data_IF_505833030614
#
_entry.id   IF_505833030614
#
_cell.length_a   1.000
_cell.length_b   1.000
_cell.length_c   1.000
_cell.angle_alpha   90.00
_cell.angle_beta   90.00
_cell.angle_gamma   90.00
#
_symmetry.space_group_name_H-M   'P 1'
#
loop_
_entity.id
_entity.type
_entity.pdbx_description
1 polymer ?
#
# COMPACT_ATOMS: atom_id res chain seq x y z
N UNK A 1 19.85 61.25 -11.57
CA UNK A 1 19.85 62.71 -10.58
C UNK A 1 20.20 61.35 -9.27
N UNK A 2 21.65 61.17 -9.40
CA UNK A 2 22.63 61.90 -8.66
C UNK A 2 22.47 61.10 -7.20
N UNK A 3 23.43 60.31 -6.95
CA UNK A 3 24.80 60.19 -6.85
C UNK A 3 25.77 59.15 -6.19
N UNK A 4 26.45 58.84 -6.82
CA UNK A 4 28.11 58.54 -6.78
C UNK A 4 28.71 59.27 -5.27
N UNK A 5 29.43 58.69 -4.64
CA UNK A 5 30.10 58.61 -3.15
C UNK A 5 31.53 57.64 -3.54
N UNK A 6 32.57 58.71 -4.48
CA UNK A 6 34.01 58.12 -4.35
C UNK A 6 34.08 58.24 -2.74
N UNK A 7 34.81 56.58 -2.21
CA UNK A 7 35.57 56.99 -0.83
C UNK A 7 36.71 56.38 -1.14
N UNK A 8 38.35 57.35 -1.38
CA UNK A 8 39.50 57.59 -1.86
C UNK A 8 40.43 56.65 -0.67
N UNK A 9 41.24 55.70 -1.97
CA UNK A 9 42.49 54.69 -0.79
C UNK A 9 43.56 55.45 0.19
N UNK A 10 43.28 55.15 0.95
CA UNK A 10 44.30 56.07 2.09
C UNK A 10 45.89 54.52 2.03
N UNK A 11 46.53 54.94 1.34
CA UNK A 11 47.75 54.19 1.65
C UNK A 11 48.12 53.98 2.78
N UNK A 12 48.30 53.39 3.80
CA UNK A 12 48.69 53.15 5.14
C UNK A 12 49.92 51.97 5.39
N UNK A 13 51.28 52.28 5.11
CA UNK A 13 52.73 51.65 5.16
C UNK A 13 52.82 51.41 6.33
N UNK A 14 53.33 50.03 6.62
CA UNK A 14 54.27 49.99 7.57
C UNK A 14 53.44 49.08 8.59
N UNK A 15 53.64 47.13 8.45
CA UNK A 15 54.24 46.57 9.51
C UNK A 15 54.04 45.29 8.59
N UNK A 16 55.52 45.41 8.27
CA UNK A 16 56.40 44.13 7.73
C UNK A 16 57.77 43.71 9.27
N UNK A 17 56.97 43.06 10.29
CA UNK A 17 57.70 42.50 11.32
C UNK A 17 58.64 40.86 10.19
N UNK A 18 59.98 41.08 10.35
CA UNK A 18 60.27 39.84 9.90
C UNK A 18 59.90 38.75 10.58
N UNK A 19 59.26 37.73 10.03
CA UNK A 19 59.11 36.18 11.10
C UNK A 19 60.87 35.75 11.64
N UNK A 20 61.31 35.99 12.17
CA UNK A 20 61.98 34.90 13.25
C UNK A 20 62.04 33.58 13.31
N UNK A 21 62.39 32.67 12.18
CA UNK A 21 61.92 31.99 12.60
C UNK A 21 62.96 30.81 14.05
N UNK A 22 62.25 30.24 14.37
CA UNK A 22 63.24 29.82 16.49
C UNK A 22 63.77 28.91 15.42
N UNK A 23 64.82 28.55 15.11
CA UNK A 23 66.21 27.94 14.55
C UNK A 23 66.37 26.97 16.03
N UNK A 24 65.50 26.30 16.83
CA UNK A 24 65.57 25.01 17.53
C UNK A 24 64.42 24.12 17.58
N UNK A 25 64.65 23.48 16.00
CA UNK A 25 63.41 22.40 15.67
C UNK A 25 64.27 21.55 16.45
N UNK A 26 63.94 21.02 18.48
CA UNK A 26 64.72 20.09 18.85
C UNK A 26 64.48 18.97 18.41
N UNK A 27 65.35 17.93 17.95
CA UNK A 27 64.97 16.55 17.09
C UNK A 27 64.60 15.83 18.51
N UNK A 28 63.77 16.00 19.59
CA UNK A 28 63.90 15.69 20.52
C UNK A 28 62.52 14.89 20.77
N UNK A 29 62.01 14.62 19.56
CA UNK A 29 60.82 13.68 19.30
C UNK A 29 60.76 12.42 18.62
N UNK A 30 61.96 11.71 17.91
CA UNK A 30 61.73 10.61 17.05
C UNK A 30 62.97 9.83 17.33
N UNK A 31 62.82 9.30 19.02
CA UNK A 31 63.42 8.39 19.39
C UNK A 31 62.65 7.68 19.83
N UNK A 32 61.54 6.73 18.80
CA UNK A 32 61.40 5.51 19.36
C UNK A 32 61.64 4.68 20.32
N UNK A 33 61.68 4.59 21.29
CA UNK A 33 62.19 3.33 22.28
C UNK A 33 61.73 1.95 21.99
N UNK A 34 62.56 1.45 20.83
CA UNK A 34 62.84 0.02 20.95
C UNK A 34 62.35 -0.81 22.10
N UNK A 35 61.48 -0.75 22.52
CA UNK A 35 60.87 -1.49 23.84
C UNK A 35 60.78 -2.95 23.33
N UNK A 36 61.78 -3.89 23.82
CA UNK A 36 61.70 -5.22 23.14
C UNK A 36 60.08 -6.37 23.46
N UNK A 37 59.67 -5.80 25.34
CA UNK A 37 58.71 -6.54 26.04
C UNK A 37 57.39 -6.08 25.09
N UNK A 38 57.20 -4.41 24.68
CA UNK A 38 56.05 -4.20 24.21
C UNK A 38 55.73 -3.39 22.46
N UNK A 39 55.20 -4.55 21.62
CA UNK A 39 55.79 -4.19 20.07
C UNK A 39 54.14 -3.37 20.24
N UNK A 40 54.71 -1.74 20.52
CA UNK A 40 53.55 -0.87 20.13
C UNK A 40 52.51 -0.97 18.44
N UNK A 41 53.93 -0.88 17.83
CA UNK A 41 53.41 -0.94 16.29
C UNK A 41 52.55 -2.44 16.06
N UNK A 42 53.22 -3.74 16.12
CA UNK A 42 51.86 -4.87 16.00
C UNK A 42 51.02 -4.72 16.82
N UNK A 43 50.95 -4.15 18.59
CA UNK A 43 49.82 -4.16 18.81
C UNK A 43 48.57 -2.63 17.68
N UNK A 44 49.35 -1.60 17.04
CA UNK A 44 48.22 -0.80 16.63
C UNK A 44 47.63 -1.37 15.08
N UNK A 45 49.18 -2.34 14.47
CA UNK A 45 48.49 -2.92 13.21
C UNK A 45 47.38 -4.53 13.46
N UNK A 46 47.68 -4.70 14.72
CA UNK A 46 46.42 -5.98 15.10
C UNK A 46 44.72 -5.09 15.15
N UNK A 47 45.13 -3.82 16.14
CA UNK A 47 43.87 -2.81 16.03
C UNK A 47 43.27 -2.18 14.73
N UNK A 48 43.99 -1.96 14.07
CA UNK A 48 43.72 -1.74 12.16
C UNK A 48 42.83 -2.63 11.44
N UNK A 49 43.67 -3.90 11.91
CA UNK A 49 43.48 -5.51 11.32
C UNK A 49 42.28 -5.97 12.01
N UNK A 50 42.16 -5.65 13.03
CA UNK A 50 40.69 -6.00 13.76
C UNK A 50 39.52 -4.72 13.41
N UNK A 51 39.40 -4.20 13.37
CA UNK A 51 38.22 -2.87 12.74
C UNK A 51 37.94 -2.99 11.35
N UNK A 52 39.49 -3.57 10.62
CA UNK A 52 39.16 -3.02 8.85
C UNK A 52 37.92 -4.71 8.78
N UNK A 53 38.52 -5.54 9.24
CA UNK A 53 37.93 -7.48 9.73
C UNK A 53 36.05 -6.97 10.06
N UNK A 54 36.15 -5.99 11.06
CA UNK A 54 34.37 -5.59 11.28
C UNK A 54 34.20 -5.01 9.67
N UNK A 55 34.34 -3.73 9.93
CA UNK A 55 33.87 -3.17 8.45
C UNK A 55 34.03 -4.12 7.08
N UNK A 56 34.61 -4.94 6.97
CA UNK A 56 34.68 -6.13 6.18
C UNK A 56 32.97 -6.97 5.97
N UNK A 57 33.18 -7.24 7.44
CA UNK A 57 31.96 -8.10 7.64
C UNK A 57 30.57 -7.39 7.81
N UNK A 58 30.55 -5.96 8.17
CA UNK A 58 29.34 -5.19 7.81
C UNK A 58 29.13 -4.68 6.55
N UNK A 59 30.22 -4.63 5.55
CA UNK A 59 30.05 -4.20 4.30
C UNK A 59 29.64 -5.71 3.14
N UNK A 60 29.91 -6.98 3.82
CA UNK A 60 29.53 -8.27 3.08
C UNK A 60 27.70 -8.74 3.72
N UNK A 61 27.93 -8.46 4.81
CA UNK A 61 25.85 -8.57 5.55
C UNK A 61 25.11 -7.36 4.71
N UNK A 62 25.74 -6.16 4.42
CA UNK A 62 24.53 -5.24 3.90
C UNK A 62 24.93 -5.72 2.32
N UNK A 63 25.95 -5.92 2.14
CA UNK A 63 25.94 -6.32 0.64
C UNK A 63 25.03 -7.42 0.06
N UNK A 64 24.76 -8.39 1.17
CA UNK A 64 23.96 -9.66 1.19
C UNK A 64 22.73 -9.86 1.35
N UNK A 65 22.16 -8.89 2.62
CA UNK A 65 20.58 -8.21 2.32
C UNK A 65 20.36 -7.41 1.41
N UNK A 66 20.90 -6.33 0.67
CA UNK A 66 20.41 -5.17 0.12
C UNK A 66 20.17 -4.20 1.16
N UNK A 67 20.43 -4.70 2.55
CA UNK A 67 19.97 -3.34 3.31
C UNK A 67 21.19 -2.69 4.23
N UNK A 68 20.89 -1.60 4.08
CA UNK A 68 21.82 -1.03 5.22
C UNK A 68 21.53 -0.57 6.28
N UNK A 69 20.47 -0.90 6.81
CA UNK A 69 19.83 -1.24 8.54
C UNK A 69 19.21 -2.81 8.48
N UNK A 70 20.55 -3.59 8.92
CA UNK A 70 19.85 -4.75 9.10
C UNK A 70 19.53 -5.19 11.13
N UNK A 71 20.13 -4.30 11.81
CA UNK A 71 19.64 -4.75 13.15
C UNK A 71 19.62 -3.20 13.53
N UNK A 72 18.85 -3.79 15.05
CA UNK A 72 18.86 -2.28 15.40
C UNK A 72 19.85 -1.38 15.90
N UNK A 73 20.76 -2.38 15.98
CA UNK A 73 22.23 -1.55 16.32
C UNK A 73 23.06 -1.01 15.28
N UNK A 74 22.61 -0.78 13.91
CA UNK A 74 23.06 -0.16 12.98
C UNK A 74 22.51 1.02 13.21
N UNK A 75 21.28 1.22 13.71
CA UNK A 75 20.31 2.35 13.59
C UNK A 75 19.40 2.22 14.22
N UNK A 76 18.65 2.33 15.52
CA UNK A 76 17.80 2.54 16.29
C UNK A 76 16.32 2.79 16.01
N UNK A 77 16.76 4.36 15.38
CA UNK A 77 16.09 4.75 15.01
C UNK A 77 15.35 4.81 13.70
N UNK A 78 16.26 4.76 12.62
CA UNK A 78 16.00 4.46 10.73
C UNK A 78 15.31 3.20 10.76
N UNK A 79 15.70 1.99 11.85
CA UNK A 79 15.20 0.46 11.78
C UNK A 79 13.48 0.38 12.68
N UNK A 80 12.85 1.01 13.60
CA UNK A 80 11.93 1.59 14.11
C UNK A 80 10.78 2.06 13.32
N UNK A 81 11.34 3.64 12.09
CA UNK A 81 10.78 4.00 11.30
C UNK A 81 10.76 2.86 9.81
N UNK A 82 11.38 2.36 9.79
CA UNK A 82 11.55 1.36 8.50
C UNK A 82 10.17 0.11 9.08
N UNK A 83 9.74 0.06 9.99
CA UNK A 83 9.29 -1.52 10.76
C UNK A 83 8.01 -0.98 10.79
N UNK A 84 7.98 0.04 11.25
CA UNK A 84 6.21 0.96 11.10
C UNK A 84 5.92 1.33 9.70
N UNK A 85 6.88 1.84 8.61
CA UNK A 85 6.11 1.39 6.88
C UNK A 85 6.37 0.50 6.85
N UNK A 86 7.05 -0.27 7.07
CA UNK A 86 6.42 -1.82 6.76
C UNK A 86 4.73 -2.83 7.10
N UNK A 87 4.92 -2.12 8.14
CA UNK A 87 3.71 -2.27 8.87
C UNK A 87 2.04 -1.89 7.97
N UNK A 88 2.60 -0.31 7.76
CA UNK A 88 2.06 0.63 6.71
C UNK A 88 2.12 0.07 5.65
N UNK A 89 2.79 -0.27 4.75
CA UNK A 89 2.78 -1.48 3.89
C UNK A 89 1.74 -2.21 3.45
N UNK A 90 1.99 -3.21 3.93
CA UNK A 90 1.23 -4.27 4.47
C UNK A 90 -0.16 -4.09 5.24
N UNK A 91 -0.69 -3.09 5.77
CA UNK A 91 -1.74 -2.88 5.83
C UNK A 91 -2.37 -2.10 4.61
N UNK A 92 -2.02 -1.22 4.33
CA UNK A 92 -2.70 -0.68 2.64
C UNK A 92 -2.79 -1.76 1.37
N UNK A 93 -1.89 -2.93 1.65
CA UNK A 93 -1.83 -4.15 0.46
C UNK A 93 -3.28 -4.38 0.71
N UNK A 94 -3.28 -4.92 2.12
CA UNK A 94 -4.70 -5.63 2.64
C UNK A 94 -6.01 -4.68 2.31
N UNK A 95 -5.84 -3.30 2.66
CA UNK A 95 -7.19 -2.91 1.98
C UNK A 95 -7.32 -2.38 0.69
N UNK A 96 -6.35 -2.78 -0.23
CA UNK A 96 -6.41 -3.08 -1.53
C UNK A 96 -6.85 -4.07 -1.64
N UNK A 97 -6.83 -5.07 -1.33
CA UNK A 97 -7.43 -6.32 -1.30
C UNK A 97 -8.74 -6.33 -0.66
N UNK A 98 -9.13 -5.77 0.37
CA UNK A 98 -10.50 -5.65 0.90
C UNK A 98 -11.63 -4.83 -0.46
N UNK A 99 -10.80 -3.72 -1.06
CA UNK A 99 -11.44 -2.77 -1.90
C UNK A 99 -11.52 -3.54 -3.18
N UNK A 100 -10.69 -4.55 -3.71
CA UNK A 100 -11.32 -5.13 -4.85
C UNK A 100 -12.35 -6.65 -4.63
N UNK A 101 -11.98 -6.90 -3.12
CA UNK A 101 -12.73 -8.27 -2.78
C UNK A 101 -14.41 -7.50 -2.95
N UNK A 102 -14.39 -6.02 -2.56
CA UNK A 102 -15.89 -5.17 -2.38
C UNK A 102 -16.16 -5.30 -3.50
N UNK A 103 -15.51 -4.99 -4.53
CA UNK A 103 -16.05 -4.85 -6.15
C UNK A 103 -16.31 -5.70 -6.98
N UNK A 104 -15.65 -6.77 -6.56
CA UNK A 104 -15.99 -8.13 -7.34
C UNK A 104 -17.29 -8.70 -6.79
N UNK A 105 -17.39 -8.63 -5.32
CA UNK A 105 -19.20 -8.66 -4.73
C UNK A 105 -20.01 -7.54 -5.32
N UNK A 106 -19.92 -6.18 -5.29
CA UNK A 106 -21.03 -5.63 -5.68
C UNK A 106 -20.90 -5.72 -7.45
N UNK A 107 -20.50 -6.08 -8.44
CA UNK A 107 -20.21 -6.87 -9.73
C UNK A 107 -21.42 -7.75 -9.68
N UNK A 108 -20.88 -9.23 -9.12
CA UNK A 108 -22.33 -10.02 -8.61
C UNK A 108 -23.59 -9.88 -8.57
N UNK A 109 -23.73 -8.80 -7.33
CA UNK A 109 -25.04 -7.79 -7.16
C UNK A 109 -25.50 -7.19 -8.42
N UNK A 110 -24.47 -6.31 -9.11
CA UNK A 110 -24.83 -5.60 -9.98
C UNK A 110 -25.68 -6.56 -11.38
N UNK A 111 -24.64 -7.78 -12.12
CA UNK A 111 -25.00 -8.76 -12.61
C UNK A 111 -26.86 -9.27 -12.36
N UNK A 112 -26.75 -9.59 -11.22
CA UNK A 112 -28.08 -10.42 -10.83
C UNK A 112 -29.23 -9.35 -10.76
N UNK A 113 -29.21 -8.22 -10.48
CA UNK A 113 -29.99 -7.27 -10.25
C UNK A 113 -30.15 -6.67 -11.95
N UNK A 114 -28.88 -6.59 -12.39
CA UNK A 114 -29.51 -6.37 -14.17
C UNK A 114 -30.90 -7.71 -14.89
N UNK A 115 -30.64 -8.66 -14.64
CA UNK A 115 -31.40 -9.84 -14.94
C UNK A 115 -33.11 -9.97 -13.77
N UNK A 116 -32.74 -9.68 -12.72
CA UNK A 116 -34.48 -9.00 -12.28
C UNK A 116 -34.73 -7.84 -13.60
N UNK A 117 -33.66 -6.42 -13.11
CA UNK A 117 -34.51 -5.39 -14.20
C UNK A 117 -34.80 -5.95 -15.41
N UNK A 118 -34.51 -7.08 -16.55
CA UNK A 118 -35.25 -7.52 -17.44
C UNK A 118 -36.43 -8.36 -17.77
N UNK A 119 -36.16 -9.14 -16.70
CA UNK A 119 -37.68 -10.01 -15.96
C UNK A 119 -38.83 -9.00 -15.30
N UNK A 120 -38.48 -7.46 -14.50
CA UNK A 120 -39.58 -6.40 -14.43
C UNK A 120 -39.99 -5.96 -15.64
N UNK A 121 -39.25 -5.68 -16.78
CA UNK A 121 -39.40 -5.25 -18.04
C UNK A 121 -40.23 -6.28 -18.80
N UNK A 122 -40.35 -7.30 -18.47
CA UNK A 122 -41.07 -8.68 -19.43
C UNK A 122 -42.30 -8.46 -18.98
N UNK A 123 -42.06 -8.39 -17.71
CA UNK A 123 -43.64 -8.42 -16.67
C UNK A 123 -44.36 -6.69 -17.12
N UNK A 124 -43.58 -6.18 -17.59
CA UNK A 124 -44.29 -4.93 -17.60
C UNK A 124 -44.91 -4.81 -19.08
N UNK A 125 -44.19 -5.43 -20.00
CA UNK A 125 -45.42 -5.29 -21.29
C UNK A 125 -46.10 -6.57 -21.17
N UNK A 126 -46.44 -7.39 -20.20
CA UNK A 126 -47.03 -8.82 -20.35
C UNK A 126 -48.65 -7.51 -19.30
N UNK A 127 -48.33 -6.77 -18.54
CA UNK A 127 -49.13 -5.91 -17.70
C UNK A 127 -49.92 -5.01 -18.59
N UNK A 128 -49.24 -4.52 -19.93
CA UNK A 128 -49.59 -3.20 -20.71
C UNK A 128 -50.27 -4.31 -21.35
N UNK A 129 -50.08 -5.75 -22.04
CA UNK A 129 -50.89 -6.39 -23.02
C UNK A 129 -51.87 -6.93 -22.35
N UNK A 130 -51.66 -7.31 -20.81
CA UNK A 130 -53.19 -7.74 -20.17
C UNK A 130 -53.87 -6.16 -19.50
N UNK A 131 -53.62 -5.33 -19.68
CA UNK A 131 -54.63 -3.92 -19.57
C UNK A 131 -55.97 -3.57 -20.92
N UNK A 132 -55.31 -4.51 -21.89
CA UNK A 132 -55.83 -4.59 -23.07
C UNK A 132 -57.46 -5.07 -22.87
N UNK A 133 -58.91 -4.51 -22.62
CA UNK A 133 -59.99 -5.01 -22.96
C UNK A 133 -60.61 -6.32 -24.17
N UNK A 134 -59.50 -6.47 -24.93
CA UNK A 134 -60.12 -7.27 -26.22
C UNK A 134 -59.40 -8.67 -25.84
N UNK A 135 -58.98 -8.58 -24.76
CA UNK A 135 -58.51 -10.20 -24.08
C UNK A 135 -59.49 -11.09 -23.39
N UNK A 136 -59.31 -12.27 -23.65
CA UNK A 136 -60.35 -12.93 -23.00
C UNK A 136 -59.86 -13.15 -21.96
N UNK A 137 -60.81 -13.61 -20.92
CA UNK A 137 -60.07 -14.08 -19.25
C UNK A 137 -59.54 -15.25 -19.32
N UNK A 138 -59.53 -15.68 -20.49
CA UNK A 138 -58.31 -17.35 -20.79
C UNK A 138 -57.26 -16.75 -21.19
N UNK A 139 -57.07 -16.00 -22.29
CA UNK A 139 -55.75 -14.86 -22.39
C UNK A 139 -55.29 -14.49 -21.44
N UNK A 140 -55.83 -13.82 -20.64
CA UNK A 140 -55.43 -12.94 -19.09
C UNK A 140 -54.67 -14.14 -18.34
N UNK A 141 -55.35 -15.35 -18.27
CA UNK A 141 -54.85 -16.79 -17.88
C UNK A 141 -53.71 -17.00 -18.13
N UNK A 142 -53.25 -17.01 -19.22
CA UNK A 142 -52.00 -17.44 -19.74
C UNK A 142 -50.94 -16.30 -19.31
N UNK A 143 -50.89 -15.23 -19.42
CA UNK A 143 -50.32 -13.79 -19.35
C UNK A 143 -49.79 -13.77 -17.93
N UNK A 144 -50.94 -14.27 -16.68
CA UNK A 144 -50.87 -14.17 -15.64
C UNK A 144 -49.91 -15.65 -14.53
N UNK A 145 -49.53 -16.36 -15.46
CA UNK A 145 -49.01 -17.90 -15.24
C UNK A 145 -47.73 -17.56 -15.71
N UNK A 146 -47.02 -16.61 -16.85
CA UNK A 146 -46.02 -16.34 -17.51
C UNK A 146 -45.29 -15.05 -16.12
N UNK A 147 -46.49 -14.25 -15.33
CA UNK A 147 -45.90 -12.96 -14.38
C UNK A 147 -45.63 -14.01 -13.36
N UNK A 148 -46.18 -15.17 -12.83
CA UNK A 148 -46.08 -16.15 -11.70
C UNK A 148 -44.50 -16.85 -11.63
N UNK A 149 -44.19 -17.34 -12.90
CA UNK A 149 -43.31 -17.63 -13.58
C UNK A 149 -42.05 -16.46 -12.98
N UNK A 150 -42.25 -15.70 -13.51
CA UNK A 150 -41.09 -14.30 -13.64
C UNK A 150 -40.93 -13.80 -12.32
N UNK A 151 -42.14 -14.03 -11.54
CA UNK A 151 -41.65 -13.94 -9.53
C UNK A 151 -41.46 -14.89 -8.85
N UNK A 152 -41.45 -16.15 -9.60
CA UNK A 152 -40.57 -17.01 -8.88
C UNK A 152 -39.48 -17.10 -9.37
N UNK A 153 -39.04 -16.65 -10.28
CA UNK A 153 -37.46 -16.54 -11.12
C UNK A 153 -36.81 -15.45 -10.66
N UNK A 154 -37.79 -14.44 -10.10
CA UNK A 154 -37.03 -13.22 -9.60
C UNK A 154 -36.33 -13.47 -7.73
N UNK A 155 -37.45 -14.14 -7.41
CA UNK A 155 -37.05 -14.82 -6.20
C UNK A 155 -35.89 -15.56 -5.97
N UNK A 156 -36.20 -16.69 -6.86
CA UNK A 156 -35.00 -17.62 -6.74
C UNK A 156 -33.56 -16.93 -7.11
N UNK A 157 -33.74 -16.24 -7.75
CA UNK A 157 -32.52 -15.07 -8.30
C UNK A 157 -31.68 -14.82 -6.85
N UNK A 158 -32.47 -13.73 -6.41
CA UNK A 158 -32.59 -13.11 -4.93
C UNK A 158 -31.88 -13.87 -3.82
N UNK A 159 -32.77 -15.56 -3.72
CA UNK A 159 -31.76 -16.40 -2.93
C UNK A 159 -30.35 -17.53 -3.20
N UNK A 160 -30.43 -17.41 -4.73
CA UNK A 160 -29.23 -18.45 -5.23
C UNK A 160 -27.95 -17.61 -5.42
N UNK A 161 -28.51 -16.02 -5.95
CA UNK A 161 -26.68 -15.41 -5.59
C UNK A 161 -26.51 -15.18 -4.57
N UNK A 162 -25.01 -15.78 -3.85
CA UNK A 162 -24.17 -15.93 -3.22
C UNK A 162 -22.88 -15.12 -3.75
N UNK A 163 -22.12 -14.61 -2.61
CA UNK A 163 -21.10 -14.08 -2.65
C UNK A 163 -20.42 -14.66 -1.48
N UNK A 164 -19.12 -15.30 -1.61
CA UNK A 164 -19.07 -16.25 -0.49
C UNK A 164 -19.69 -17.10 0.49
N UNK A 165 -20.74 -17.78 -0.05
CA UNK A 165 -21.44 -18.28 0.69
C UNK A 165 -22.81 -17.45 1.19
N UNK A 166 -22.49 -15.97 0.79
CA UNK A 166 -23.71 -15.19 2.16
C UNK A 166 -24.68 -14.73 0.62
N UNK A 167 -25.70 -14.92 0.96
CA UNK A 167 -26.91 -14.09 0.16
C UNK A 167 -27.57 -12.50 0.48
N UNK A 168 -26.96 -11.68 -0.20
CA UNK A 168 -27.14 -10.40 0.04
C UNK A 168 -28.07 -9.73 0.02
N UNK A 169 -29.00 -10.51 -1.83
CA UNK A 169 -30.18 -9.94 -2.15
C UNK A 169 -31.50 -10.39 -1.74
N UNK A 170 -31.31 -11.44 -0.39
CA UNK A 170 -32.32 -11.88 -0.04
C UNK A 170 -32.15 -11.21 1.47
N UNK A 171 -32.34 -10.10 1.75
CA UNK A 171 -31.82 -9.44 3.25
C UNK A 171 -33.29 -8.68 3.73
N UNK A 172 -34.83 -9.06 3.18
CA UNK A 172 -35.83 -8.08 3.67
C UNK A 172 -35.77 -6.84 3.63
N UNK A 173 -37.38 -6.36 4.03
CA UNK A 173 -36.94 -4.65 3.79
C UNK A 173 -36.14 -3.66 4.11
N UNK A 174 -35.02 -4.40 4.83
CA UNK A 174 -33.96 -3.45 5.93
C UNK A 174 -32.66 -3.98 4.56
N UNK A 175 -32.37 -4.60 3.93
CA UNK A 175 -31.42 -5.14 3.07
C UNK A 175 -30.25 -5.29 4.34
N UNK A 176 -29.11 -5.83 3.31
CA UNK A 176 -27.25 -6.39 4.23
C UNK A 176 -26.90 -5.12 4.25
N UNK A 177 -26.42 -4.97 5.61
CA UNK A 177 -25.50 -4.01 5.50
C UNK A 177 -24.31 -4.22 6.14
N UNK A 178 -23.66 -3.64 5.52
CA UNK A 178 -22.03 -4.07 5.69
C UNK A 178 -20.99 -2.83 5.63
N UNK A 179 -19.65 -2.97 5.24
CA UNK A 179 -18.63 -1.81 5.58
C UNK A 179 -17.51 -2.62 5.03
N UNK A 180 -16.50 -2.11 4.22
CA UNK A 180 -15.62 -2.20 3.66
C UNK A 180 -14.21 -1.76 4.64
N UNK A 181 -13.07 -2.41 4.66
CA UNK A 181 -12.10 -1.91 5.70
C UNK A 181 -11.34 -1.51 4.70
N UNK A 182 -11.02 0.00 4.22
CA UNK A 182 -10.29 0.37 2.88
C UNK A 182 -9.08 1.56 3.22
N UNK A 183 -8.43 1.29 4.76
CA UNK A 183 -7.47 1.69 5.07
C UNK A 183 -6.78 1.16 6.54
N UNK A 184 -5.53 1.65 7.31
CA UNK A 184 -5.17 0.82 7.74
C UNK A 184 -4.90 0.65 9.34
N UNK A 185 -5.90 1.96 9.89
CA UNK A 185 -6.57 2.81 11.18
C UNK A 185 -7.64 2.07 10.93
N UNK A 186 -8.49 1.94 12.34
CA UNK A 186 -9.72 1.59 12.95
C UNK A 186 -10.60 2.65 12.06
N UNK A 187 -11.84 2.33 11.85
CA UNK A 187 -12.86 2.86 10.99
C UNK A 187 -12.68 3.88 9.67
N UNK A 188 -11.64 3.36 9.22
CA UNK A 188 -11.23 3.88 7.71
C UNK A 188 -12.13 3.42 6.61
N UNK A 189 -13.62 3.19 6.48
CA UNK A 189 -14.31 1.71 6.24
C UNK A 189 -15.05 2.79 5.10
N UNK A 190 -15.57 2.28 3.88
CA UNK A 190 -16.67 2.17 3.05
C UNK A 190 -17.95 1.73 3.56
N UNK A 191 -18.86 1.89 3.46
CA UNK A 191 -20.09 1.17 3.75
C UNK A 191 -20.79 1.08 2.86
N UNK A 192 -21.42 -0.29 3.40
CA UNK A 192 -22.59 -0.32 1.79
C UNK A 192 -23.68 -1.07 2.62
N UNK A 193 -24.79 -0.95 2.15
CA UNK A 193 -26.22 -1.32 2.16
C UNK A 193 -26.88 -1.53 0.89
N UNK A 194 -27.20 -3.44 1.04
CA UNK A 194 -27.51 -4.27 -0.57
C UNK A 194 -28.75 -4.46 -0.19
N UNK A 195 -29.86 -4.12 -0.45
CA UNK A 195 -31.77 -4.27 -0.85
C UNK A 195 -31.66 -5.02 -0.87
N UNK A 196 -32.53 -5.86 -0.35
CA UNK A 196 -33.29 -7.42 -0.97
C UNK A 196 -34.29 -6.96 -2.37
N UNK A 197 -33.86 -7.90 -3.18
CA UNK A 197 -34.55 -7.54 -4.92
C UNK A 197 -35.69 -8.66 -5.16
N UNK A 198 -36.33 -9.64 -4.26
CA UNK A 198 -36.80 -10.52 -3.97
C UNK A 198 -38.40 -9.92 -4.19
N UNK A 199 -39.15 -10.69 -4.77
CA UNK A 199 -40.55 -10.04 -4.86
C UNK A 199 -41.39 -9.79 -4.13
N UNK A 200 -40.66 -10.02 -2.39
CA UNK A 200 -41.87 -9.73 -1.75
C UNK A 200 -41.16 -8.51 -1.05
N UNK A 201 -40.06 -7.74 -1.46
CA UNK A 201 -39.14 -6.63 -1.26
C UNK A 201 -39.77 -5.19 -2.02
N UNK A 202 -39.60 -5.95 -4.01
CA UNK A 202 -39.87 -4.61 -4.22
C UNK A 202 -41.32 -4.31 -4.99
N UNK A 203 -41.23 -2.90 -5.26
CA UNK A 203 -42.48 -2.35 -5.68
C UNK A 203 -42.59 -1.33 -4.74
N UNK A 204 -44.11 -0.70 -5.20
CA UNK A 204 -44.78 -0.01 -4.11
C UNK A 204 -44.94 -0.06 -2.41
N UNK A 205 -44.85 0.97 -1.96
CA UNK A 205 -44.94 0.77 -0.30
C UNK A 205 -46.36 0.22 0.06
N UNK A 206 -47.43 0.07 -0.77
CA UNK A 206 -48.77 -0.20 -0.66
C UNK A 206 -48.81 -1.82 -0.99
N UNK A 207 -48.17 -2.02 -2.35
CA UNK A 207 -48.60 -3.22 -2.74
C UNK A 207 -46.76 -4.02 -3.41
N UNK A 208 -46.93 -5.08 -3.18
CA UNK A 208 -45.72 -5.59 -3.41
C UNK A 208 -45.22 -6.40 -4.84
N UNK A 209 -44.27 -7.08 -5.57
CA UNK A 209 -44.64 -7.78 -6.93
C UNK A 209 -44.96 -9.06 -6.64
N UNK A 210 -44.88 -9.73 -5.43
CA UNK A 210 -45.22 -10.94 -5.35
C UNK A 210 -47.27 -11.39 -5.30
N UNK A 211 -47.94 -9.86 -4.97
CA UNK A 211 -49.31 -9.27 -4.73
C UNK A 211 -49.96 -9.08 -6.29
N UNK A 212 -49.14 -8.38 -6.94
CA UNK A 212 -49.36 -8.45 -8.31
C UNK A 212 -50.20 -9.49 -8.82
N UNK A 213 -51.41 -9.59 -9.61
CA UNK A 213 -52.01 -10.58 -10.78
C UNK A 213 -52.40 -9.81 -11.77
N UNK A 214 -52.72 -10.19 -13.08
CA UNK A 214 -53.17 -9.71 -14.21
C UNK A 214 -55.08 -10.68 -14.39
N UNK A 215 -55.51 -11.05 -13.71
CA UNK A 215 -56.51 -11.38 -14.07
C UNK A 215 -57.56 -10.92 -14.74
N UNK A 216 -57.51 -9.04 -14.16
CA UNK A 216 -58.11 -8.38 -15.26
C UNK A 216 -57.74 -7.36 -15.83
N UNK A 217 -58.15 -6.45 -17.01
CA UNK A 217 -57.38 -5.56 -16.92
C UNK A 217 -57.51 -4.10 -15.91
N UNK A 218 -58.34 -4.00 -14.91
CA UNK A 218 -57.65 -3.20 -13.31
C UNK A 218 -56.83 -3.47 -13.15
N UNK A 219 -56.71 -4.81 -12.44
CA UNK A 219 -55.86 -5.31 -11.62
C UNK A 219 -53.89 -5.08 -12.91
N UNK A 220 -54.32 -5.32 -14.23
CA UNK A 220 -53.29 -4.86 -14.56
C UNK A 220 -52.33 -3.70 -15.06
N UNK A 221 -53.82 -2.55 -14.83
CA UNK A 221 -53.76 -1.41 -14.27
C UNK A 221 -52.43 -1.14 -13.23
N UNK A 222 -53.06 -1.73 -11.95
CA UNK A 222 -52.40 -2.17 -10.64
C UNK A 222 -51.15 -2.15 -11.05
N UNK A 223 -50.60 -3.19 -11.64
CA UNK A 223 -49.62 -4.22 -11.67
C UNK A 223 -48.68 -3.36 -12.23
N UNK A 224 -49.52 -2.42 -13.70
CA UNK A 224 -48.08 -1.43 -14.50
C UNK A 224 -47.34 -0.71 -13.23
N UNK A 225 -48.40 -0.22 -12.04
CA UNK A 225 -47.74 1.19 -11.57
C UNK A 225 -46.68 0.61 -10.41
N UNK A 226 -46.93 -0.84 -10.15
CA UNK A 226 -46.29 -1.58 -8.98
C UNK A 226 -44.62 -2.07 -9.82
N UNK A 227 -45.05 -2.17 -11.07
CA UNK A 227 -43.85 -2.84 -11.43
C UNK A 227 -42.70 -1.23 -11.83
N UNK A 228 -43.62 -0.30 -12.19
CA UNK A 228 -42.63 0.70 -12.53
C UNK A 228 -42.04 0.96 -11.37
N UNK A 229 -42.51 1.37 -9.95
CA UNK A 229 -41.75 1.39 -8.92
C UNK A 229 -41.00 0.70 -8.23
N UNK A 230 -41.20 -0.76 -9.07
CA UNK A 230 -40.37 -1.87 -8.65
C UNK A 230 -38.87 -1.46 -9.73
N UNK A 231 -39.50 -1.19 -10.94
CA UNK A 231 -37.88 -0.43 -11.66
C UNK A 231 -37.05 0.18 -11.23
N UNK A 232 -38.22 1.48 -10.58
CA UNK A 232 -37.10 2.45 -10.13
C UNK A 232 -36.39 2.58 -8.90
N UNK A 233 -37.28 1.63 -8.13
CA UNK A 233 -36.13 1.07 -6.75
C UNK A 233 -34.84 0.55 -7.20
N UNK A 234 -35.21 -0.11 -7.94
CA UNK A 234 -33.87 -1.39 -8.68
C UNK A 234 -32.92 -0.47 -8.93
N UNK A 235 -32.87 0.29 -10.30
CA UNK A 235 -32.70 1.22 -10.83
C UNK A 235 -31.87 2.39 -9.79
N UNK A 236 -32.27 2.97 -8.83
CA UNK A 236 -32.09 3.47 -7.83
C UNK A 236 -31.06 3.13 -6.70
N UNK A 237 -31.31 1.65 -6.58
CA UNK A 237 -29.92 1.04 -5.95
C UNK A 237 -28.68 0.17 -6.82
N UNK A 238 -29.38 0.21 -8.06
CA UNK A 238 -28.12 0.08 -8.69
C UNK A 238 -27.04 1.40 -9.13
N UNK A 239 -27.87 2.48 -8.94
CA UNK A 239 -27.56 3.80 -8.88
C UNK A 239 -26.16 3.67 -8.10
N UNK A 240 -26.94 3.38 -6.78
CA UNK A 240 -26.13 3.25 -5.55
C UNK A 240 -24.75 2.06 -5.49
N UNK A 241 -24.93 1.19 -6.22
CA UNK A 241 -23.72 -0.09 -6.23
C UNK A 241 -22.64 0.50 -6.64
N UNK A 242 -23.14 1.58 -8.41
CA UNK A 242 -22.44 2.51 -9.32
C UNK A 242 -21.49 3.24 -8.21
N UNK A 243 -22.07 4.02 -7.48
CA UNK A 243 -21.41 5.02 -6.88
C UNK A 243 -20.44 4.92 -5.66
N UNK A 244 -20.72 4.04 -5.11
CA UNK A 244 -20.05 2.53 -4.56
C UNK A 244 -18.74 2.03 -5.41
N UNK A 245 -18.84 1.82 -6.50
CA UNK A 245 -17.69 0.96 -6.88
C UNK A 245 -16.84 2.37 -7.13
N UNK A 246 -17.21 3.07 -8.21
CA UNK A 246 -16.64 4.13 -8.27
C UNK A 246 -15.82 5.00 -7.43
N UNK A 247 -16.44 4.92 -6.45
CA UNK A 247 -15.31 5.18 -4.87
C UNK A 247 -14.18 4.47 -4.43
N UNK A 248 -14.78 2.83 -4.44
CA UNK A 248 -13.87 1.90 -4.18
C UNK A 248 -13.00 1.74 -5.47
N UNK A 249 -12.76 2.20 -6.55
CA UNK A 249 -11.62 2.00 -7.64
C UNK A 249 -10.83 3.23 -7.38
N UNK A 250 -11.25 4.74 -7.27
CA UNK A 250 -10.59 5.94 -6.82
C UNK A 250 -10.07 5.50 -5.67
N UNK A 251 -10.02 4.77 -4.17
CA UNK A 251 -9.37 4.07 -3.09
C UNK A 251 -8.44 3.37 -3.35
N UNK A 252 -8.96 2.59 -4.58
CA UNK A 252 -7.63 1.49 -4.70
C UNK A 252 -6.73 2.28 -5.71
N UNK A 253 -6.50 3.17 -6.36
CA UNK A 253 -5.92 3.79 -6.78
C UNK A 253 -4.87 4.75 -6.12
N UNK A 254 -5.71 5.29 -4.81
CA UNK A 254 -4.93 6.01 -4.10
C UNK A 254 -4.28 5.45 -2.97
N UNK A 255 -4.74 3.97 -2.64
CA UNK A 255 -4.03 3.24 -1.80
C UNK A 255 -2.64 2.63 -2.52
N UNK A 256 -2.83 2.59 -3.54
CA UNK A 256 -1.62 2.30 -4.46
C UNK A 256 -0.38 3.13 -4.98
N UNK A 257 -0.77 4.10 -4.84
CA UNK A 257 -0.11 5.40 -4.90
C UNK A 257 0.24 5.59 -3.42
N UNK A 258 -0.32 5.73 -2.12
CA UNK A 258 0.31 6.02 -0.86
C UNK A 258 1.08 4.57 -0.60
N UNK A 259 0.93 3.18 -0.92
CA UNK A 259 1.83 2.34 -0.72
C UNK A 259 3.17 2.57 -1.66
N UNK A 260 3.45 2.63 -2.82
CA UNK A 260 4.32 3.13 -3.59
C UNK A 260 5.40 3.87 -2.99
N UNK A 261 4.74 5.63 -2.66
CA UNK A 261 5.48 6.21 -2.31
C UNK A 261 5.84 5.90 -0.76
N UNK A 262 5.26 5.34 -0.01
CA UNK A 262 5.51 4.73 1.69
C UNK A 262 6.78 3.64 1.35
N UNK A 263 6.89 2.34 0.17
CA UNK A 263 7.76 1.76 0.22
C UNK A 263 8.73 2.50 -0.54
N UNK A 264 8.94 3.92 -1.75
CA UNK A 264 10.10 4.75 -1.81
C UNK A 264 10.72 5.10 -1.12
N UNK A 265 10.07 5.64 0.04
CA UNK A 265 10.41 6.10 1.54
C UNK A 265 11.02 5.30 2.28
N UNK A 266 10.13 4.18 2.43
CA UNK A 266 11.25 3.20 3.59
C UNK A 266 12.34 2.53 2.81
N UNK A 267 12.31 2.52 1.31
CA UNK A 267 14.04 2.04 0.27
C UNK A 267 15.07 3.21 0.74
N UNK A 268 14.66 4.63 1.10
CA UNK A 268 15.85 5.63 1.31
C UNK A 268 16.15 5.23 2.30
N UNK A 269 15.67 5.12 3.79
CA UNK A 269 16.39 4.68 5.13
C UNK A 269 16.45 3.34 5.29
N UNK A 270 16.32 2.37 4.60
CA UNK A 270 16.69 0.98 4.56
C UNK A 270 17.42 -0.21 4.33
N UNK A 271 17.30 0.45 2.40
CA UNK A 271 18.42 0.35 1.46
C UNK A 271 19.66 0.63 1.61
N UNK A 272 20.76 -0.18 0.92
CA UNK A 272 22.11 -0.03 1.03
C UNK A 272 21.95 0.28 -0.77
N UNK A 273 23.16 1.63 -1.07
CA UNK A 273 23.66 1.80 -2.30
C UNK A 273 24.89 0.48 -2.32
N UNK A 274 24.44 -0.15 -3.35
CA UNK A 274 25.51 -1.53 -3.70
C UNK A 274 26.86 -0.88 -4.74
N UNK A 275 26.94 -0.04 -4.97
CA UNK A 275 27.87 0.96 -5.33
C UNK A 275 28.78 1.08 -4.33
N UNK A 276 28.70 2.08 -3.25
CA UNK A 276 29.26 2.58 -2.31
C UNK A 276 29.62 1.39 -1.29
N UNK A 277 28.61 0.45 -1.68
CA UNK A 277 28.95 -0.93 -0.20
C UNK A 277 30.10 -1.74 -1.22
N UNK A 278 29.82 -2.02 -1.98
CA UNK A 278 30.90 -3.17 -3.18
C UNK A 278 32.56 -2.06 -2.83
N UNK A 279 32.42 -0.80 -2.96
CA UNK A 279 33.25 -0.10 -3.01
C UNK A 279 34.27 0.06 -1.30
N UNK A 280 33.39 -0.10 -0.78
CA UNK A 280 33.67 0.03 0.69
C UNK A 280 34.22 -1.83 1.31
N UNK A 281 33.86 -2.75 0.56
CA UNK A 281 34.16 -4.24 0.46
C UNK A 281 35.41 -4.47 -0.16
N UNK A 282 35.83 -3.70 -1.30
CA UNK A 282 37.34 -3.79 -1.93
C UNK A 282 37.84 -2.69 -0.97
N UNK A 283 37.70 -1.80 -0.58
CA UNK A 283 38.91 -1.16 0.39
C UNK A 283 39.16 -1.79 1.65
N UNK A 284 38.19 -2.61 2.31
CA UNK A 284 38.11 -3.07 3.55
C UNK A 284 38.89 -4.63 3.42
N UNK A 285 39.06 -5.61 1.87
CA UNK A 285 39.81 -6.48 1.95
C UNK A 285 41.14 -6.02 1.38
N UNK A 286 41.14 -5.08 0.54
CA UNK A 286 42.68 -4.36 0.81
C UNK A 286 43.60 -3.80 1.58
N UNK A 287 42.40 -3.26 2.89
CA UNK A 287 43.45 -3.05 4.29
C UNK A 287 43.48 -4.12 4.83
N UNK A 288 42.53 -5.08 4.51
CA UNK A 288 42.95 -6.45 5.39
C UNK A 288 44.53 -6.93 5.08
N UNK A 289 44.50 -7.08 3.92
CA UNK A 289 45.84 -7.64 3.17
C UNK A 289 47.03 -6.83 3.40
N UNK A 290 46.86 -5.62 3.84
CA UNK A 290 47.85 -4.85 4.10
C UNK A 290 48.41 -4.47 4.95
N UNK A 291 47.48 -4.86 6.07
CA UNK A 291 47.28 -5.05 7.80
C UNK A 291 48.00 -6.07 7.92
N UNK A 292 47.41 -7.36 7.43
CA UNK A 292 48.15 -8.27 7.67
C UNK A 292 49.93 -8.59 7.54
N UNK A 293 50.27 -7.83 6.19
CA UNK A 293 51.77 -7.50 5.65
C UNK A 293 52.47 -6.74 6.74
N UNK A 294 51.88 -5.49 7.38
CA UNK A 294 52.00 -4.22 8.05
C UNK A 294 52.21 -5.32 9.69
N UNK A 295 51.68 -6.15 9.63
CA UNK A 295 51.81 -6.92 11.42
C UNK A 295 52.94 -7.78 11.11
N UNK A 296 52.86 -8.52 9.53
CA UNK A 296 54.02 -9.16 9.60
C UNK A 296 55.79 -8.51 9.92
N UNK A 297 56.14 -7.46 9.14
CA UNK A 297 56.56 -6.60 9.63
C UNK A 297 56.76 -6.23 10.64
N UNK A 298 55.76 -5.58 11.25
CA UNK A 298 55.69 -5.34 12.79
C UNK A 298 56.50 -6.30 13.73
N UNK A 299 56.50 -7.41 13.90
CA UNK A 299 56.74 -8.63 14.43
C UNK A 299 58.04 -8.78 14.05
N UNK A 300 58.92 -8.64 12.85
CA UNK A 300 59.48 -8.67 12.19
C UNK A 300 60.95 -7.60 13.05
N UNK A 301 60.15 -6.43 13.02
CA UNK A 301 61.22 -5.40 13.30
C UNK A 301 62.04 -6.01 14.66
N UNK A 302 61.29 -6.54 16.13
CA UNK A 302 61.99 -6.26 17.44
C UNK A 302 63.44 -7.85 17.18
N UNK A 303 62.71 -8.78 16.08
CA UNK A 303 64.02 -9.95 15.72
C UNK A 303 65.21 -9.15 15.35
N UNK A 304 65.39 -8.41 14.38
CA UNK A 304 66.11 -7.85 13.81
C UNK A 304 66.93 -7.21 14.72
N UNK A 305 66.59 -6.19 15.76
CA UNK A 305 67.30 -5.79 16.68
C UNK A 305 67.87 -7.05 17.16
N UNK A 306 67.37 -7.79 17.68
CA UNK A 306 67.77 -8.97 18.87
C UNK A 306 68.91 -9.18 18.06
N UNK A 307 69.11 -9.81 17.01
CA UNK A 307 70.14 -10.11 16.22
C UNK A 307 71.32 -9.43 16.03
N UNK A 308 71.29 -8.06 15.87
CA UNK A 308 72.36 -6.82 16.21
C UNK A 308 72.97 -7.09 17.70
N UNK A 309 72.52 -7.52 18.28
CA UNK A 309 73.16 -7.52 19.64
C UNK A 309 73.76 -9.20 20.19
N UNK A 310 73.54 -9.70 19.04
CA UNK A 310 73.94 -11.14 19.12
C UNK A 310 75.70 -11.48 18.14
#
# INVERSE_FOLDING_TARGET
>A
MAGVSNHTIHAGSSWLKPLTWPSKITLRGLLMSLTVYTNVASLNAQRSLATSGAELKTAMERLSSGKKINSAADDAAGFAIAERMTAQIRGLNMATKNANDGLSMLAVIENATNDVTDMLHRMRELAVQASNDTNSSEDLGYLNAEVTQLKAEITRIAEDTKYNGTAYLNGGATGVTGKFQVGTEANQTISFTIKAVDAASIGSTATKISAIDLNNSTNAGTALTVITDAIEQVAGDRAGYGAIQNRLEYTVSNLMNVAEFTTAARSRIEDADFAAESARLAKSQILQQTGAAMLAQANATPELALMLFK
#
